data_IF_684059207079
#
_entry.id   IF_684059207079
#
_cell.length_a   1.000
_cell.length_b   1.000
_cell.length_c   1.000
_cell.angle_alpha   90.00
_cell.angle_beta   90.00
_cell.angle_gamma   90.00
#
_symmetry.space_group_name_H-M   'P 1'
#
loop_
_entity.id
_entity.type
_entity.pdbx_description
1 polymer ?
#
# COMPACT_ATOMS: atom_id res chain seq x y z
N UNK A 1 -23.29 14.61 -0.47
CA UNK A 1 -22.58 13.57 -0.48
C UNK A 1 -22.54 12.94 -1.87
N UNK A 2 -21.16 13.04 -2.19
CA UNK A 2 -20.96 12.85 -3.64
C UNK A 2 -20.00 11.92 -3.47
N UNK A 3 -20.69 10.72 -4.09
CA UNK A 3 -20.00 9.69 -4.44
C UNK A 3 -18.82 9.83 -5.97
N UNK A 4 -17.45 9.56 -5.40
CA UNK A 4 -16.22 9.88 -6.11
C UNK A 4 -16.43 8.76 -6.37
N UNK A 5 -17.47 8.32 -7.42
CA UNK A 5 -17.00 6.87 -8.24
C UNK A 5 -16.42 7.33 -9.35
N UNK A 6 -15.30 7.33 -9.39
CA UNK A 6 -14.40 7.43 -10.40
C UNK A 6 -14.77 6.76 -12.13
N UNK A 7 -14.69 7.73 -13.02
CA UNK A 7 -15.40 7.37 -14.63
C UNK A 7 -14.43 6.17 -15.14
N UNK A 8 -15.14 5.05 -15.52
CA UNK A 8 -14.66 4.07 -16.59
C UNK A 8 -13.36 4.39 -17.01
N UNK A 9 -11.85 4.38 -16.93
CA UNK A 9 -11.15 4.56 -17.81
C UNK A 9 -10.58 4.41 -19.20
N UNK A 10 -11.94 3.41 -20.16
CA UNK A 10 -11.69 3.26 -20.96
C UNK A 10 -12.63 3.78 -22.19
N UNK A 11 -11.91 4.22 -22.71
CA UNK A 11 -11.73 4.66 -24.07
C UNK A 11 -10.67 3.74 -25.10
N UNK A 12 -11.87 2.82 -25.88
CA UNK A 12 -10.41 2.24 -26.80
C UNK A 12 -10.09 2.74 -27.78
N UNK A 13 -9.03 3.11 -27.89
CA UNK A 13 -8.27 3.17 -28.70
C UNK A 13 -6.49 3.10 -28.76
N UNK A 14 -6.15 2.20 -29.29
CA UNK A 14 -4.25 1.95 -29.29
C UNK A 14 -4.04 1.49 -28.17
N UNK A 15 -4.06 0.21 -28.40
CA UNK A 15 -2.70 -1.20 -28.43
C UNK A 15 -1.41 -0.10 -27.98
N UNK A 16 -1.16 0.17 -26.72
CA UNK A 16 0.37 0.77 -26.25
C UNK A 16 1.02 -1.00 -26.00
N UNK A 17 1.63 -1.85 -27.59
CA UNK A 17 2.52 -2.58 -26.98
C UNK A 17 3.43 -3.25 -26.15
N UNK A 18 3.48 -1.69 -24.68
CA UNK A 18 4.29 -1.68 -23.71
C UNK A 18 3.94 -1.98 -22.41
N UNK A 19 2.16 -2.41 -22.28
CA UNK A 19 1.60 -2.32 -20.76
C UNK A 19 0.60 -3.58 -21.25
N UNK A 20 0.87 -4.61 -21.19
CA UNK A 20 0.20 -6.15 -21.40
C UNK A 20 -0.99 -6.04 -20.28
N UNK A 21 -0.57 -5.38 -19.14
CA UNK A 21 -1.87 -5.48 -18.00
C UNK A 21 -2.81 -4.44 -17.77
N UNK A 22 -2.45 -3.29 -19.25
CA UNK A 22 -3.69 -1.78 -19.01
C UNK A 22 -3.13 -1.23 -17.76
N UNK A 23 -1.99 -1.28 -17.07
CA UNK A 23 -1.74 -0.79 -15.88
C UNK A 23 -0.86 0.68 -15.87
N UNK A 24 -0.91 1.26 -17.15
CA UNK A 24 -0.13 2.29 -17.06
C UNK A 24 -1.25 3.50 -16.37
N UNK A 25 -2.56 3.62 -16.79
CA UNK A 25 -3.19 4.73 -15.92
C UNK A 25 -3.31 4.98 -14.26
N UNK A 26 -3.46 3.67 -13.67
CA UNK A 26 -3.01 3.43 -12.54
C UNK A 26 -1.50 4.20 -11.88
N UNK A 27 -0.61 3.60 -12.76
CA UNK A 27 0.83 4.06 -12.59
C UNK A 27 0.95 5.29 -12.91
N UNK A 28 0.47 6.19 -13.88
CA UNK A 28 0.66 7.67 -14.10
C UNK A 28 -0.47 8.14 -12.60
N UNK A 29 -1.43 7.83 -12.19
CA UNK A 29 -2.12 8.33 -11.08
C UNK A 29 -1.27 7.88 -9.86
N UNK A 30 -0.52 7.51 -9.12
CA UNK A 30 -0.11 7.10 -8.47
C UNK A 30 1.37 7.91 -8.68
N UNK A 31 2.20 8.26 -9.57
CA UNK A 31 2.85 8.67 -9.45
C UNK A 31 3.15 10.13 -9.57
N UNK A 32 1.65 10.23 -10.16
CA UNK A 32 1.10 12.44 -10.24
C UNK A 32 0.74 12.52 -9.24
N UNK A 33 0.26 11.55 -7.97
CA UNK A 33 -0.29 12.29 -6.51
C UNK A 33 0.43 12.45 -5.68
N UNK A 34 0.29 13.47 -5.00
CA UNK A 34 1.46 14.17 -4.01
C UNK A 34 1.29 14.04 -2.70
N UNK A 35 0.38 13.76 -2.41
CA UNK A 35 -0.30 14.32 -1.15
C UNK A 35 -1.18 12.99 -0.55
N UNK A 36 -1.23 11.98 -1.31
CA UNK A 36 -1.73 10.54 -0.29
C UNK A 36 -1.02 9.46 -1.49
N UNK A 37 -0.25 8.34 -0.85
CA UNK A 37 -0.33 7.34 -0.68
C UNK A 37 -1.28 6.17 -1.45
N UNK A 38 -1.17 5.72 -3.03
CA UNK A 38 -2.41 5.22 -3.26
C UNK A 38 -2.11 3.85 -3.39
N UNK A 39 -3.26 3.10 -2.60
CA UNK A 39 -3.22 1.46 -2.39
C UNK A 39 -4.15 1.13 -3.77
N UNK A 40 -3.48 -0.09 -4.24
CA UNK A 40 -4.62 -0.60 -5.09
C UNK A 40 -5.50 -1.80 -4.74
N UNK A 41 -6.68 -2.00 -4.39
CA UNK A 41 -7.75 -3.37 -4.27
C UNK A 41 -8.61 -3.15 -4.87
N UNK A 42 -9.56 -4.59 -5.50
CA UNK A 42 -10.81 -4.20 -5.81
C UNK A 42 -10.42 -3.58 -7.33
N UNK A 43 -9.43 -3.58 -8.40
CA UNK A 43 -9.55 -2.84 -9.34
C UNK A 43 -9.52 -1.33 -9.18
N UNK A 44 -9.30 -0.68 -7.72
CA UNK A 44 -9.69 0.35 -7.78
C UNK A 44 -7.98 1.14 -6.86
N UNK A 45 -7.84 2.24 -6.94
CA UNK A 45 -6.90 2.90 -5.63
C UNK A 45 -7.53 3.48 -5.53
N UNK A 46 -7.42 3.41 -3.97
CA UNK A 46 -7.92 4.03 -2.79
C UNK A 46 -6.61 4.73 -2.31
N UNK A 47 -6.92 5.88 -1.32
CA UNK A 47 -5.85 6.42 -0.35
C UNK A 47 -5.65 5.12 0.72
N UNK A 48 -3.80 5.05 0.57
CA UNK A 48 -3.57 4.25 1.65
C UNK A 48 -3.71 4.98 3.31
N UNK A 49 -3.58 4.67 4.56
CA UNK A 49 -3.87 5.55 5.39
C UNK A 49 -2.68 5.23 6.39
N UNK A 50 -1.70 5.97 6.94
CA UNK A 50 -0.29 6.05 7.52
C UNK A 50 -1.05 6.07 8.98
N UNK A 51 -0.61 4.48 9.70
CA UNK A 51 -0.94 4.53 10.78
C UNK A 51 -0.25 5.19 12.17
N UNK A 52 -1.14 5.55 13.05
CA UNK A 52 -0.44 6.16 13.89
C UNK A 52 -0.70 5.16 15.50
N UNK A 53 0.44 5.43 16.64
CA UNK A 53 0.59 4.81 17.56
C UNK A 53 -0.24 4.96 18.64
N UNK A 54 -0.19 4.12 19.82
CA UNK A 54 -1.29 4.89 21.19
C UNK A 54 -1.18 6.40 21.12
N UNK A 55 -0.38 7.01 20.97
CA UNK A 55 -0.14 8.60 21.31
C UNK A 55 -0.54 9.47 20.11
N UNK A 56 -1.52 8.89 18.99
CA UNK A 56 -1.90 9.31 17.80
C UNK A 56 -0.51 9.89 17.06
N UNK A 57 0.69 9.71 17.18
CA UNK A 57 1.71 10.43 16.66
C UNK A 57 1.71 8.94 15.53
N UNK A 58 2.59 9.77 14.33
CA UNK A 58 2.81 8.72 13.31
C UNK A 58 3.89 7.52 13.43
N UNK A 59 3.60 6.73 13.34
CA UNK A 59 4.63 5.48 13.27
C UNK A 59 5.56 5.70 11.87
N UNK A 60 7.03 5.82 12.35
CA UNK A 60 8.20 5.85 11.56
C UNK A 60 8.45 4.79 10.40
N UNK A 61 8.59 5.62 9.39
CA UNK A 61 8.69 4.05 8.65
C UNK A 61 9.76 3.07 8.87
N UNK A 62 10.40 2.52 9.75
CA UNK A 62 11.24 1.52 10.12
C UNK A 62 10.53 0.72 10.59
N UNK A 63 9.59 1.54 11.70
CA UNK A 63 8.55 1.01 12.68
C UNK A 63 7.84 -0.07 11.78
N UNK A 64 7.43 0.65 10.79
CA UNK A 64 5.64 0.18 10.08
C UNK A 64 5.83 -1.19 9.94
N UNK A 65 6.67 -2.08 10.08
CA UNK A 65 6.93 -3.48 9.74
C UNK A 65 6.92 -4.43 11.08
N UNK A 66 7.25 -3.52 12.42
CA UNK A 66 6.90 -4.13 13.09
C UNK A 66 5.58 -3.66 13.35
N UNK A 67 4.96 -2.52 13.36
CA UNK A 67 3.82 -2.18 13.58
C UNK A 67 2.20 -3.65 12.57
N UNK A 68 2.86 -3.59 11.89
CA UNK A 68 2.18 -4.50 10.83
C UNK A 68 2.18 -5.97 11.55
N UNK A 69 3.09 -6.47 12.25
CA UNK A 69 2.90 -7.50 13.29
C UNK A 69 1.87 -7.49 13.99
N UNK A 70 1.58 -6.35 15.08
CA UNK A 70 0.84 -5.96 16.08
C UNK A 70 -0.73 -6.03 16.20
N UNK A 71 -0.49 -5.12 14.98
CA UNK A 71 -1.89 -4.22 14.78
C UNK A 71 -2.20 -4.60 13.07
N UNK A 72 -4.00 -4.95 12.96
CA UNK A 72 -4.75 -4.90 11.60
C UNK A 72 -4.28 -3.87 10.57
N UNK A 73 -2.98 -3.71 10.47
CA UNK A 73 -2.34 -3.15 9.49
C UNK A 73 -2.00 -3.67 8.09
N UNK A 74 -2.01 -3.38 7.19
CA UNK A 74 -1.03 -4.11 5.94
C UNK A 74 -0.76 -2.23 5.43
N UNK A 75 0.87 -2.98 4.46
CA UNK A 75 1.35 -1.68 3.60
C UNK A 75 0.40 -1.71 2.72
N UNK A 76 0.93 -0.82 1.22
CA UNK A 76 -0.30 -0.45 0.74
C UNK A 76 -0.50 -1.23 -0.74
N UNK A 77 -1.25 -1.69 -1.31
CA UNK A 77 -1.24 -2.54 -2.23
C UNK A 77 -0.90 -2.36 -3.98
N UNK A 78 0.09 -3.18 -4.31
CA UNK A 78 0.67 -2.55 -5.47
C UNK A 78 -0.37 -3.37 -6.72
N UNK A 79 0.27 -3.03 -8.34
CA UNK A 79 -0.80 -3.29 -9.28
C UNK A 79 -1.13 -5.15 -9.66
N UNK A 80 -0.27 -5.12 -8.77
CA UNK A 80 -0.03 -7.50 -9.18
C UNK A 80 -1.61 -7.31 -9.27
N UNK A 81 -2.32 -6.92 -8.23
CA UNK A 81 -3.79 -7.72 -7.98
C UNK A 81 -5.00 -7.47 -9.29
N UNK A 82 -4.45 -6.33 -10.17
CA UNK A 82 -4.74 -6.48 -11.44
C UNK A 82 -4.85 -7.44 -12.40
N UNK A 83 -4.38 -8.42 -12.02
CA UNK A 83 -4.16 -9.50 -12.71
C UNK A 83 -5.00 -11.03 -12.37
N UNK A 84 -5.54 -10.67 -11.14
CA UNK A 84 -5.92 -11.51 -10.28
C UNK A 84 -7.80 -11.31 -10.30
N UNK A 85 -8.34 -11.94 -10.69
CA UNK A 85 -9.96 -12.11 -11.36
C UNK A 85 -10.99 -12.32 -10.12
N UNK A 86 -10.74 -11.81 -8.79
CA UNK A 86 -11.12 -11.47 -7.49
C UNK A 86 -11.37 -10.02 -6.95
N UNK A 87 -13.07 -10.28 -6.72
CA UNK A 87 -13.41 -8.56 -7.06
C UNK A 87 -12.57 -7.48 -5.33
N UNK A 88 -12.10 -8.27 -4.49
CA UNK A 88 -11.91 -8.34 -3.57
C UNK A 88 -9.83 -8.39 -3.72
N UNK A 89 -9.90 -8.83 -4.75
CA UNK A 89 -7.94 -8.44 -5.09
C UNK A 89 -7.08 -7.85 -4.67
N UNK A 90 -6.41 -8.46 -3.35
CA UNK A 90 -5.32 -7.03 -2.95
C UNK A 90 -3.82 -8.19 -2.53
N UNK A 91 -2.89 -7.37 -3.35
CA UNK A 91 -1.42 -8.24 -3.23
C UNK A 91 -0.98 -6.94 -2.20
N UNK A 92 -0.18 -7.16 -1.14
CA UNK A 92 0.53 -5.87 -0.70
C UNK A 92 2.09 -5.67 -0.92
N UNK A 93 2.34 -4.34 -1.32
CA UNK A 93 3.52 -4.13 -1.33
C UNK A 93 4.65 -4.34 0.00
N UNK A 94 5.84 -4.51 -0.45
CA UNK A 94 6.61 -4.82 0.54
C UNK A 94 7.20 -3.36 0.87
N UNK A 95 7.14 -2.80 2.43
CA UNK A 95 8.17 -1.89 2.81
C UNK A 95 9.59 -2.42 3.21
N UNK A 96 10.72 -1.67 2.98
CA UNK A 96 11.99 -1.86 3.10
C UNK A 96 13.04 -0.54 3.23
N UNK A 97 14.00 -0.29 3.53
CA UNK A 97 15.05 0.57 3.30
C UNK A 97 15.61 -0.10 2.11
N UNK A 98 15.81 0.99 1.42
CA UNK A 98 16.73 0.68 -0.08
C UNK A 98 17.88 0.68 0.39
N UNK A 99 18.55 -0.69 -0.24
CA UNK A 99 20.06 -0.99 0.28
C UNK A 99 20.97 -0.58 -1.08
N UNK A 100 20.70 -0.16 -2.42
CA UNK A 100 21.52 0.11 -3.75
C UNK A 100 20.37 1.23 -4.51
N UNK A 101 21.06 1.67 -5.60
CA UNK A 101 20.33 2.68 -6.28
C UNK A 101 20.35 4.34 -5.83
N UNK A 102 19.38 5.19 -6.94
CA UNK A 102 19.09 6.54 -6.53
C UNK A 102 18.04 6.71 -4.98
N UNK A 103 18.10 5.79 -4.06
CA UNK A 103 16.97 6.15 -3.51
C UNK A 103 17.94 4.98 -2.35
N UNK A 104 19.07 5.10 -2.17
CA UNK A 104 19.70 4.37 -1.27
C UNK A 104 19.66 4.74 0.39
N UNK A 105 19.08 4.32 1.39
CA UNK A 105 19.09 4.65 2.31
C UNK A 105 17.94 5.50 2.48
N UNK A 106 16.47 5.36 1.55
CA UNK A 106 15.58 5.72 1.79
C UNK A 106 14.34 4.40 1.93
N UNK A 107 13.40 4.78 2.59
CA UNK A 107 12.24 3.33 2.99
C UNK A 107 11.18 3.79 1.73
N UNK A 108 11.21 2.62 1.47
CA UNK A 108 9.96 2.64 0.17
C UNK A 108 8.95 1.26 0.29
N UNK A 109 7.87 1.72 -0.07
CA UNK A 109 7.14 0.60 -0.48
C UNK A 109 6.90 0.02 -2.28
N UNK A 110 7.35 -1.43 -2.39
CA UNK A 110 7.38 -1.39 -3.74
C UNK A 110 6.88 -3.17 -4.42
N UNK A 111 6.78 -3.12 -5.14
CA UNK A 111 6.11 -4.31 -5.74
C UNK A 111 6.87 -5.49 -5.02
N UNK A 112 6.62 -6.56 -4.29
CA UNK A 112 7.29 -7.58 -3.76
C UNK A 112 7.58 -8.37 -4.33
N UNK A 113 6.73 -8.98 -5.37
CA UNK A 113 7.63 -9.70 -6.83
C UNK A 113 8.40 -9.12 -7.99
N UNK A 114 8.68 -7.77 -7.87
CA UNK A 114 9.36 -6.82 -9.57
C UNK A 114 8.58 -7.10 -10.42
N UNK A 115 7.29 -7.22 -10.83
CA UNK A 115 6.25 -7.74 -11.92
C UNK A 115 5.33 -6.16 -12.48
N UNK A 116 4.92 -5.77 -10.95
CA UNK A 116 4.71 -4.29 -11.70
C UNK A 116 5.37 -3.16 -11.48
N UNK A 117 5.43 -1.72 -11.85
CA UNK A 117 5.76 -0.74 -11.28
C UNK A 117 5.18 -0.03 -9.95
N UNK A 118 4.72 -0.23 -9.36
CA UNK A 118 4.33 0.31 -8.12
C UNK A 118 5.64 0.20 -7.13
N UNK A 119 6.08 1.45 -6.84
CA UNK A 119 6.93 2.36 -6.27
C UNK A 119 6.22 3.52 -5.61
N UNK A 120 6.72 4.13 -4.36
CA UNK A 120 6.27 4.86 -3.54
C UNK A 120 7.89 5.68 -2.72
N UNK A 121 8.05 6.28 -2.42
CA UNK A 121 9.24 6.95 -1.30
C UNK A 121 8.27 7.32 -0.11
N UNK A 122 8.46 6.97 1.06
CA UNK A 122 7.89 6.97 2.34
C UNK A 122 7.26 8.12 2.41
N UNK A 123 9.20 8.93 2.77
CA UNK A 123 9.67 10.00 3.87
C UNK A 123 8.70 11.00 3.47
N UNK A 124 8.75 11.42 2.40
CA UNK A 124 7.94 12.41 1.54
C UNK A 124 6.48 12.75 2.42
N UNK A 125 6.01 11.52 2.64
CA UNK A 125 4.60 11.60 3.35
C UNK A 125 4.62 11.11 4.40
N UNK A 126 6.13 10.67 5.33
CA UNK A 126 5.72 10.64 6.42
C UNK A 126 5.45 11.96 7.51
N UNK A 127 6.03 12.99 6.72
CA UNK A 127 6.52 14.41 7.57
C UNK A 127 5.07 15.20 6.55
N UNK A 128 4.05 14.99 5.85
CA UNK A 128 3.39 15.28 5.03
C UNK A 128 2.39 15.92 5.88
N UNK A 129 1.92 17.11 5.85
CA UNK A 129 0.75 17.36 6.42
C UNK A 129 -0.71 17.19 5.26
N UNK A 130 -1.97 16.72 5.69
CA UNK A 130 -2.75 16.53 5.23
C UNK A 130 -2.63 14.68 4.52
N UNK A 131 -1.81 14.61 4.18
CA UNK A 131 -1.72 12.92 4.44
C UNK A 131 -2.47 11.89 5.34
N UNK A 132 -3.75 11.17 4.98
CA UNK A 132 -4.39 10.32 5.50
C UNK A 132 -3.99 9.74 6.99
N UNK A 133 -4.30 9.78 8.06
CA UNK A 133 -4.16 8.91 9.26
C UNK A 133 -4.83 7.56 9.80
N UNK A 134 -4.64 6.60 10.12
CA UNK A 134 -5.64 5.92 11.12
C UNK A 134 -4.76 5.61 11.75
N UNK A 135 -5.68 4.89 12.95
CA UNK A 135 -5.19 3.92 14.28
C UNK A 135 -5.88 2.78 14.04
N UNK A 136 -5.08 1.66 13.97
CA UNK A 136 -5.41 0.42 13.65
C UNK A 136 -5.94 -0.50 14.74
N UNK A 137 -6.65 -1.47 14.83
CA UNK A 137 -6.78 -1.96 16.08
C UNK A 137 -5.46 -2.88 15.79
N UNK A 138 -5.05 -3.17 17.76
CA UNK A 138 -3.92 -4.79 17.61
C UNK A 138 -5.01 -5.66 17.25
N UNK A 139 -3.54 -6.63 16.68
CA UNK A 139 -4.20 -8.19 16.62
C UNK A 139 -4.50 -8.64 17.57
N UNK A 140 -5.58 -9.93 18.09
CA UNK A 140 -6.25 -10.08 18.71
C UNK A 140 -5.19 -11.35 19.20
N UNK A 141 -4.36 -11.42 20.19
CA UNK A 141 -3.77 -12.57 20.63
C UNK A 141 -4.28 -13.80 20.47
N UNK A 142 -4.24 -14.77 19.76
CA UNK A 142 -4.90 -16.10 19.32
C UNK A 142 -4.29 -16.78 20.68
N UNK A 143 -5.74 -17.02 21.64
CA UNK A 143 -5.78 -17.77 23.13
C UNK A 143 -5.50 -19.18 22.63
N UNK A 144 -4.70 -19.69 21.92
CA UNK A 144 -4.69 -21.17 21.41
C UNK A 144 -2.71 -21.33 21.83
N UNK A 145 -2.50 -20.49 22.96
CA UNK A 145 -0.77 -20.79 23.64
C UNK A 145 -1.26 -20.62 24.59
N UNK A 146 -1.65 -21.25 25.35
CA UNK A 146 -2.06 -21.18 26.95
C UNK A 146 -1.94 -22.68 27.97
N UNK A 147 -2.75 -23.67 26.74
CA UNK A 147 -2.93 -24.85 26.88
C UNK A 147 -1.81 -26.38 27.12
N UNK A 148 -0.90 -25.90 26.12
CA UNK A 148 0.33 -26.79 25.96
C UNK A 148 1.46 -26.64 27.50
N UNK A 149 1.50 -26.19 28.34
CA UNK A 149 2.04 -25.77 29.27
C UNK A 149 1.41 -26.45 31.21
N UNK A 150 0.16 -27.06 30.75
CA UNK A 150 0.00 -27.70 31.66
C UNK A 150 -0.48 -28.91 31.57
N UNK A 151 0.01 -29.81 30.45
CA UNK A 151 -0.03 -31.62 30.91
C UNK A 151 1.47 -31.91 30.63
#
# INVERSE_FOLDING_TARGET
MSDESFPPIFSPTRSNTHDPYGQLPWIRRIRSTKNTILSFEGRQLFPWFWPVNDRGERVTPDELNDHRLTHEFRGPGCLCASRIQAPDAFTEARIFCAESGVVTGQWVAACGRGECKYFVRLEPFYIKLGHPIRRYDRRRKSVKMIQEFFS
#
